data_IF_798875033535
#
_entry.id   IF_798875033535
#
_cell.length_a   1.000
_cell.length_b   1.000
_cell.length_c   1.000
_cell.angle_alpha   90.00
_cell.angle_beta   90.00
_cell.angle_gamma   90.00
#
_symmetry.space_group_name_H-M   'P 1'
#
loop_
_entity.id
_entity.type
_entity.pdbx_description
1 polymer ?
#
# COMPACT_ATOMS: atom_id res chain seq x y z
N UNK A 1 -5.61 33.06 -37.16
CA UNK A 1 -7.07 32.52 -36.20
C UNK A 1 -6.66 31.77 -35.00
N UNK A 2 -6.59 32.31 -34.21
CA UNK A 2 -6.52 31.26 -32.93
C UNK A 2 -7.84 30.34 -32.95
N UNK A 3 -7.67 28.84 -32.73
CA UNK A 3 -9.12 27.93 -32.62
C UNK A 3 -8.78 27.66 -30.93
N UNK A 4 -9.55 28.50 -30.74
CA UNK A 4 -9.87 28.62 -29.11
C UNK A 4 -10.66 27.68 -28.30
N UNK A 5 -10.64 25.85 -28.88
CA UNK A 5 -11.95 24.90 -28.54
C UNK A 5 -11.08 23.96 -28.17
N UNK A 6 -9.80 24.14 -26.93
CA UNK A 6 -9.54 23.20 -26.02
C UNK A 6 -10.53 23.14 -24.53
N UNK A 7 -11.52 22.29 -24.43
CA UNK A 7 -12.92 22.20 -23.43
C UNK A 7 -11.68 21.70 -22.45
N UNK A 8 -12.00 22.49 -21.27
CA UNK A 8 -10.68 22.07 -20.18
C UNK A 8 -11.44 20.45 -19.42
N UNK A 9 -10.13 19.76 -19.65
CA UNK A 9 -10.06 18.37 -19.18
C UNK A 9 -11.13 18.30 -18.14
N UNK A 10 -12.49 17.57 -18.22
CA UNK A 10 -13.20 17.27 -17.33
C UNK A 10 -12.17 16.38 -16.13
N UNK A 11 -11.52 17.08 -14.86
CA UNK A 11 -10.92 16.28 -13.69
C UNK A 11 -12.05 14.85 -13.45
N UNK A 12 -11.36 14.11 -13.36
CA UNK A 12 -12.28 12.99 -12.84
C UNK A 12 -12.42 13.00 -11.42
N UNK A 13 -14.08 13.11 -11.19
CA UNK A 13 -14.40 13.35 -10.04
C UNK A 13 -14.25 12.28 -9.36
N UNK A 14 -13.44 12.33 -7.95
CA UNK A 14 -13.30 11.28 -7.26
C UNK A 14 -13.82 11.06 -6.06
N UNK A 15 -14.74 9.87 -5.79
CA UNK A 15 -15.61 9.55 -4.51
C UNK A 15 -14.81 9.09 -3.88
N UNK A 16 -14.48 9.73 -2.11
CA UNK A 16 -14.13 9.03 -1.30
C UNK A 16 -14.40 8.14 -1.08
N UNK A 17 -14.04 6.95 -0.99
CA UNK A 17 -13.78 5.55 -0.45
C UNK A 17 -14.60 5.21 0.71
N UNK A 18 -15.51 4.23 0.89
CA UNK A 18 -16.07 3.98 2.56
C UNK A 18 -15.18 3.25 3.33
N UNK A 19 -15.34 3.37 4.21
CA UNK A 19 -14.66 2.56 5.10
C UNK A 19 -14.76 1.40 4.68
N UNK A 20 -15.70 0.18 4.64
CA UNK A 20 -15.71 -0.70 3.81
C UNK A 20 -14.74 -1.45 3.12
N UNK A 21 -14.91 -0.54 2.31
CA UNK A 21 -14.03 -0.81 1.21
C UNK A 21 -12.21 -0.66 1.31
N UNK A 22 -11.71 0.15 2.11
CA UNK A 22 -10.57 0.85 3.22
C UNK A 22 -10.51 -0.77 3.66
N UNK A 23 -11.73 -1.22 4.30
CA UNK A 23 -11.29 -2.91 5.49
C UNK A 23 -10.79 -3.72 4.49
N UNK A 24 -11.57 -3.69 3.47
CA UNK A 24 -11.49 -4.88 2.29
C UNK A 24 -9.99 -5.17 1.59
N UNK A 25 -9.67 -3.95 0.94
CA UNK A 25 -8.27 -3.52 0.63
C UNK A 25 -7.09 -4.07 1.75
N UNK A 26 -7.20 -3.50 2.92
CA UNK A 26 -6.47 -3.95 4.05
C UNK A 26 -6.00 -5.15 4.38
N UNK A 27 -7.47 -5.92 4.17
CA UNK A 27 -7.66 -7.85 4.51
C UNK A 27 -6.97 -7.94 3.35
N UNK A 28 -7.13 -7.90 1.98
CA UNK A 28 -6.11 -8.20 0.79
C UNK A 28 -4.66 -8.10 0.41
N UNK A 29 -4.13 -6.90 0.92
CA UNK A 29 -3.05 -6.45 1.07
C UNK A 29 -2.41 -7.25 2.38
N UNK A 30 -2.99 -7.77 3.74
CA UNK A 30 -2.71 -8.51 4.52
C UNK A 30 -2.08 -9.92 4.03
N UNK A 31 -3.56 -10.54 3.28
CA UNK A 31 -3.10 -11.61 2.55
C UNK A 31 -2.28 -11.96 1.59
N UNK A 32 -1.71 -10.90 0.74
CA UNK A 32 -0.73 -10.67 -0.21
C UNK A 32 0.66 -10.36 0.23
N UNK A 33 0.71 -9.73 1.53
CA UNK A 33 1.71 -9.87 2.13
C UNK A 33 2.50 -10.94 2.44
N UNK A 34 1.62 -11.25 3.20
CA UNK A 34 1.71 -12.77 4.12
C UNK A 34 1.80 -13.90 3.42
N UNK A 35 1.49 -14.21 2.07
CA UNK A 35 1.24 -15.37 0.92
C UNK A 35 3.05 -15.05 0.49
N UNK A 36 3.57 -13.63 0.34
CA UNK A 36 4.98 -13.38 0.01
C UNK A 36 5.72 -13.40 1.25
N UNK A 37 6.18 -12.83 2.31
CA UNK A 37 6.83 -12.79 3.26
C UNK A 37 6.62 -14.40 4.49
N UNK A 38 5.71 -15.19 4.39
CA UNK A 38 5.78 -16.14 5.12
C UNK A 38 6.93 -17.16 4.49
N UNK A 39 7.00 -17.62 3.20
CA UNK A 39 7.84 -18.55 2.49
C UNK A 39 9.08 -18.06 2.70
N UNK A 40 9.57 -16.89 2.80
CA UNK A 40 10.53 -16.07 2.66
C UNK A 40 10.98 -16.32 4.19
N UNK A 41 10.03 -15.63 5.45
CA UNK A 41 10.71 -16.19 6.63
C UNK A 41 11.06 -17.45 6.68
N UNK A 42 10.21 -18.85 6.49
CA UNK A 42 10.42 -19.77 6.51
C UNK A 42 11.80 -20.65 6.13
N UNK A 43 12.78 -19.55 4.97
CA UNK A 43 13.57 -19.76 4.53
C UNK A 43 15.13 -19.46 5.31
N UNK A 44 14.52 -18.74 6.41
CA UNK A 44 15.56 -18.35 7.07
C UNK A 44 15.41 -18.87 8.70
N UNK A 45 14.39 -19.49 9.47
CA UNK A 45 13.87 -19.85 10.25
C UNK A 45 13.36 -20.83 10.65
N UNK A 46 12.69 -21.40 9.08
CA UNK A 46 12.29 -23.15 8.74
C UNK A 46 11.31 -23.24 9.07
N UNK A 47 10.28 -24.52 9.67
CA UNK A 47 9.46 -24.54 9.77
C UNK A 47 8.70 -24.91 11.50
N UNK A 48 9.81 -24.52 12.06
CA UNK A 48 9.64 -23.73 13.71
C UNK A 48 8.75 -22.73 13.79
N UNK A 49 9.53 -21.73 12.60
CA UNK A 49 8.74 -20.54 12.44
C UNK A 49 6.99 -20.58 12.86
N UNK A 50 6.96 -21.54 12.18
CA UNK A 50 4.77 -21.99 12.16
C UNK A 50 4.44 -22.52 13.59
N UNK A 51 5.30 -22.91 14.16
CA UNK A 51 4.84 -23.55 15.05
C UNK A 51 5.17 -22.82 16.94
N UNK A 52 5.76 -21.37 16.87
CA UNK A 52 6.55 -21.08 17.41
C UNK A 52 5.11 -19.58 18.35
N UNK A 53 4.97 -19.55 19.61
CA UNK A 53 3.88 -18.66 20.43
C UNK A 53 5.02 -17.43 20.18
N UNK A 54 6.32 -17.55 19.69
CA UNK A 54 7.09 -16.24 19.59
C UNK A 54 7.18 -15.03 18.55
N UNK A 55 6.44 -14.09 18.98
CA UNK A 55 5.67 -12.92 18.22
C UNK A 55 7.22 -12.33 17.76
N UNK A 56 8.60 -12.34 18.07
CA UNK A 56 9.58 -11.42 17.09
C UNK A 56 10.54 -12.75 17.47
N UNK A 57 11.22 -13.46 16.54
CA UNK A 57 12.50 -14.57 16.81
C UNK A 57 14.09 -13.24 15.73
N UNK A 58 14.04 -12.50 16.47
CA UNK A 58 15.51 -11.45 16.05
C UNK A 58 15.27 -10.95 14.82
N UNK A 59 16.28 -9.86 14.80
CA UNK A 59 16.10 -8.78 13.94
C UNK A 59 15.97 -8.67 12.87
N UNK A 60 16.19 -9.85 11.72
CA UNK A 60 15.98 -10.74 10.78
C UNK A 60 14.26 -10.76 10.28
N UNK A 61 13.86 -11.13 11.30
CA UNK A 61 12.21 -11.04 11.33
C UNK A 61 11.46 -9.76 11.25
N UNK A 62 12.27 -8.30 11.99
CA UNK A 62 11.49 -7.32 12.60
C UNK A 62 12.16 -6.76 10.71
N UNK A 63 13.09 -7.11 10.12
CA UNK A 63 12.89 -6.52 8.71
C UNK A 63 12.40 -7.33 7.77
N UNK A 64 11.65 -8.44 7.88
CA UNK A 64 11.11 -9.11 7.04
C UNK A 64 10.01 -9.17 7.29
N UNK A 65 9.26 -8.99 8.31
CA UNK A 65 8.03 -8.36 8.64
C UNK A 65 7.36 -7.30 8.73
N UNK A 66 8.29 -6.35 8.99
CA UNK A 66 7.75 -5.12 9.24
C UNK A 66 8.58 -3.98 8.37
N UNK A 67 9.85 -4.23 8.38
CA UNK A 67 10.78 -3.15 7.91
C UNK A 67 9.99 -3.51 5.94
N UNK A 68 10.20 -4.71 5.39
CA UNK A 68 9.89 -4.91 3.96
C UNK A 68 8.51 -4.34 3.87
N UNK A 69 7.41 -4.82 3.93
CA UNK A 69 6.16 -4.62 4.17
C UNK A 69 6.33 -2.93 4.79
N UNK A 70 6.98 -2.63 4.82
CA UNK A 70 6.71 -0.70 5.10
C UNK A 70 7.03 0.14 3.79
N UNK A 71 8.68 -0.48 3.16
CA UNK A 71 8.82 -0.20 2.41
C UNK A 71 8.36 -0.54 0.68
N UNK A 72 8.41 -2.01 0.95
CA UNK A 72 6.83 -2.11 -0.29
C UNK A 72 5.82 -1.09 -0.43
N UNK A 73 4.97 -0.98 0.53
CA UNK A 73 3.67 -0.03 0.42
C UNK A 73 4.32 1.29 0.13
N UNK A 74 5.41 2.20 0.23
CA UNK A 74 5.58 3.22 0.16
C UNK A 74 6.01 3.51 -1.93
N UNK A 75 6.81 2.07 -1.92
CA UNK A 75 7.05 1.98 -3.18
C UNK A 75 5.51 1.58 -4.18
N UNK A 76 5.08 1.67 -3.61
CA UNK A 76 3.53 0.66 -4.37
C UNK A 76 2.46 2.11 -4.84
N UNK A 77 2.64 3.15 -3.56
CA UNK A 77 2.01 4.17 -3.24
C UNK A 77 2.79 5.15 -4.23
N UNK A 78 4.30 5.39 -4.55
CA UNK A 78 4.96 6.16 -5.45
C UNK A 78 4.85 5.72 -7.01
N UNK A 79 4.70 4.23 -7.56
CA UNK A 79 4.39 3.86 -8.41
C UNK A 79 2.76 3.71 -9.28
N UNK A 80 2.12 3.22 -8.14
CA UNK A 80 0.96 3.07 -8.75
C UNK A 80 -0.52 3.53 -7.40
N UNK A 81 -0.04 4.65 -6.97
CA UNK A 81 -0.87 5.34 -5.84
C UNK A 81 -1.63 4.69 -5.10
N UNK A 82 -1.54 3.24 -4.95
CA UNK A 82 -2.51 2.06 -4.56
C UNK A 82 -1.60 0.91 -3.95
N UNK A 83 -2.29 0.28 -2.78
CA UNK A 83 -1.60 -1.28 -2.45
C UNK A 83 -2.34 -2.59 -3.04
N UNK A 84 -1.77 -3.35 -3.37
CA UNK A 84 -2.60 -4.46 -4.37
C UNK A 84 -3.81 -5.27 -4.27
N UNK A 85 -4.28 -4.60 -2.61
CA UNK A 85 -5.64 -4.53 -2.07
C UNK A 85 -6.41 -3.34 -2.72
N UNK A 86 -5.95 -2.57 -2.61
CA UNK A 86 -6.41 -1.59 -3.12
C UNK A 86 -6.88 -1.25 -4.81
N UNK A 87 -5.89 -1.78 -5.21
CA UNK A 87 -6.02 -1.94 -6.80
C UNK A 87 -7.17 -3.03 -7.42
N UNK A 88 -7.00 -4.20 -6.54
CA UNK A 88 -8.33 -4.69 -6.39
C UNK A 88 -9.36 -4.05 -6.30
N UNK A 89 -9.94 -3.11 -5.53
CA UNK A 89 -11.00 -1.91 -5.69
C UNK A 89 -10.75 -0.98 -6.37
N UNK A 90 -9.78 -1.14 -7.16
CA UNK A 90 -9.96 0.56 -7.61
C UNK A 90 -9.64 1.65 -7.15
N UNK A 91 -9.59 1.58 -6.13
CA UNK A 91 -8.78 2.62 -5.41
C UNK A 91 -7.32 3.17 -5.26
N UNK A 92 -7.65 4.84 -5.44
CA UNK A 92 -6.33 5.41 -5.39
C UNK A 92 -5.93 6.36 -4.12
N UNK A 93 -4.26 6.65 -3.67
CA UNK A 93 -4.01 7.27 -3.22
C UNK A 93 -3.72 8.72 -3.47
N UNK A 94 -4.52 9.80 -3.51
CA UNK A 94 -4.40 10.91 -3.87
C UNK A 94 -4.50 11.78 -3.20
N UNK A 95 -3.46 13.15 -3.75
CA UNK A 95 -3.96 14.27 -3.01
C UNK A 95 -5.12 14.62 -2.55
N UNK A 96 -5.24 15.14 -1.20
CA UNK A 96 -6.79 15.91 -1.33
C UNK A 96 -7.29 16.86 -1.34
N UNK A 97 -6.33 17.79 -1.80
CA UNK A 97 -6.67 19.41 -2.39
C UNK A 97 -6.64 19.23 -3.96
N UNK A 98 -5.54 18.25 -4.90
CA UNK A 98 -5.22 18.24 -6.02
C UNK A 98 -6.00 17.23 -6.98
N UNK A 99 -6.00 16.32 -6.47
CA UNK A 99 -6.68 14.69 -6.57
C UNK A 99 -5.50 14.42 -7.69
N UNK A 100 -4.56 15.08 -7.71
CA UNK A 100 -3.26 14.62 -8.27
C UNK A 100 -2.34 13.52 -7.50
N UNK A 101 -1.23 12.99 -7.99
CA UNK A 101 -0.64 11.70 -7.51
C UNK A 101 -0.03 12.65 -6.05
N UNK A 102 0.16 12.08 -5.36
CA UNK A 102 0.65 12.67 -3.78
C UNK A 102 2.25 11.87 -4.16
N UNK A 103 2.69 13.51 -3.43
CA UNK A 103 4.34 13.41 -3.05
C UNK A 103 4.77 12.31 -1.77
N UNK A 104 5.96 12.39 -2.23
CA UNK A 104 6.82 11.04 -1.77
C UNK A 104 6.89 11.47 -0.03
N UNK A 105 7.13 12.79 0.44
CA UNK A 105 6.64 13.46 1.64
C UNK A 105 5.20 12.92 2.31
N UNK A 106 3.90 12.97 1.86
CA UNK A 106 3.17 13.22 1.73
C UNK A 106 2.74 11.56 2.11
N UNK A 107 3.21 10.49 1.21
CA UNK A 107 3.12 9.13 1.83
C UNK A 107 3.79 8.44 2.51
N UNK A 108 4.81 9.26 2.81
CA UNK A 108 5.97 8.84 4.22
C UNK A 108 4.60 9.33 5.57
N UNK A 109 4.48 10.62 5.09
CA UNK A 109 3.85 10.83 6.83
C UNK A 109 2.86 10.15 6.83
N UNK A 110 2.11 10.30 5.67
CA UNK A 110 0.73 8.67 6.07
C UNK A 110 1.16 7.78 6.47
N UNK A 111 2.24 7.23 5.88
CA UNK A 111 2.79 5.66 6.81
C UNK A 111 3.25 6.12 8.19
N UNK A 112 3.54 7.07 8.72
CA UNK A 112 4.04 7.39 9.96
C UNK A 112 2.52 7.51 10.79
N UNK A 113 1.79 7.76 10.43
CA UNK A 113 0.23 8.38 10.52
C UNK A 113 -0.69 7.31 11.25
N UNK A 114 -0.19 6.43 10.15
CA UNK A 114 -0.59 5.08 10.87
C UNK A 114 -0.63 4.12 11.89
#
# INVERSE_FOLDING_TARGET
MSNQNARPEEQPEYEYAGFWLRTGACLVDSLFFSLILLPVTITFYGTDYLLSDSLFRGPVDIVINWVVPAVLTVILWRGFQATPGKMALRLRVLDAESGCPATTGQYIGRYLGY
#
